data_IF_331654440411
#
_entry.id   IF_331654440411
#
_cell.length_a   1.000
_cell.length_b   1.000
_cell.length_c   1.000
_cell.angle_alpha   90.00
_cell.angle_beta   90.00
_cell.angle_gamma   90.00
#
_symmetry.space_group_name_H-M   'P 1'
#
loop_
_entity.id
_entity.type
_entity.pdbx_description
1 polymer ?
#
# COMPACT_ATOMS: atom_id res chain seq x y z
N UNK A 1 3.44 33.78 6.03
CA UNK A 1 4.47 32.84 5.94
C UNK A 1 4.50 31.13 6.21
N UNK A 2 4.95 30.50 5.00
CA UNK A 2 4.67 28.55 5.93
C UNK A 2 5.28 28.74 6.70
N UNK A 3 5.15 27.58 7.81
CA UNK A 3 5.64 27.29 8.79
C UNK A 3 6.07 25.75 8.41
N UNK A 4 7.48 25.60 8.83
CA UNK A 4 7.90 24.36 8.21
C UNK A 4 7.53 22.76 9.40
N UNK A 5 6.96 22.17 8.49
CA UNK A 5 6.13 20.30 9.19
C UNK A 5 7.01 20.56 10.31
N UNK A 6 6.49 19.40 11.39
CA UNK A 6 7.16 18.48 12.31
C UNK A 6 8.18 17.76 11.76
N UNK A 7 8.96 16.97 12.28
CA UNK A 7 9.01 15.67 11.74
C UNK A 7 8.12 14.63 12.39
N UNK A 8 8.17 13.54 11.52
CA UNK A 8 7.53 12.35 12.40
C UNK A 8 8.31 11.30 11.87
N UNK A 9 7.98 9.98 12.52
CA UNK A 9 8.38 8.51 12.59
C UNK A 9 7.35 8.04 11.79
N UNK A 10 7.83 7.70 10.52
CA UNK A 10 6.63 6.48 9.65
C UNK A 10 7.72 5.22 9.88
N UNK A 11 6.43 4.65 10.08
CA UNK A 11 6.22 3.26 10.40
C UNK A 11 5.62 2.30 9.17
N UNK A 12 6.41 1.49 8.10
CA UNK A 12 5.32 0.72 7.49
C UNK A 12 5.42 -0.77 7.60
N UNK A 13 4.66 -1.21 7.45
CA UNK A 13 4.57 -3.35 7.71
C UNK A 13 4.30 -3.43 6.46
N UNK A 14 4.44 -4.66 5.74
CA UNK A 14 3.82 -5.21 4.78
C UNK A 14 4.48 -6.84 4.62
N UNK A 15 3.74 -7.94 4.16
CA UNK A 15 3.48 -9.30 4.48
C UNK A 15 4.74 -9.57 3.26
N UNK A 16 5.64 -10.81 3.61
CA UNK A 16 6.81 -10.89 3.02
C UNK A 16 5.77 -12.36 1.58
N UNK A 17 5.45 -12.38 0.96
CA UNK A 17 5.23 -13.37 -0.23
C UNK A 17 3.05 -13.47 0.02
N UNK A 18 2.55 -12.00 0.15
CA UNK A 18 1.27 -12.11 0.32
C UNK A 18 0.55 -12.27 -0.94
N UNK A 19 1.66 -12.05 -1.92
CA UNK A 19 0.75 -13.00 -3.18
C UNK A 19 0.69 -13.56 -3.64
N UNK A 20 1.29 -15.24 -2.90
CA UNK A 20 1.48 -16.48 -2.79
C UNK A 20 0.27 -17.08 -1.77
N UNK A 21 -0.19 -16.54 -1.12
CA UNK A 21 -1.26 -17.15 0.26
C UNK A 21 -2.20 -17.46 -1.01
N UNK A 22 -2.67 -18.69 0.03
CA UNK A 22 -4.02 -19.03 -0.83
C UNK A 22 -5.59 -18.07 -0.41
N UNK A 23 -5.98 -17.75 -1.47
CA UNK A 23 -7.07 -17.10 -1.28
C UNK A 23 -7.48 -17.02 -0.35
N UNK A 24 -8.12 -18.51 1.11
CA UNK A 24 -8.61 -18.58 2.21
C UNK A 24 -7.80 -17.92 3.15
N UNK A 25 -6.76 -17.41 2.53
CA UNK A 25 -5.91 -16.55 3.61
C UNK A 25 -5.78 -15.16 3.84
N UNK A 26 -6.18 -14.73 2.42
CA UNK A 26 -6.17 -13.08 2.43
C UNK A 26 -7.10 -12.33 3.32
N UNK A 27 -7.88 -12.87 3.56
CA UNK A 27 -8.89 -11.97 4.38
C UNK A 27 -8.26 -12.01 5.99
N UNK A 28 -7.53 -12.54 6.31
CA UNK A 28 -6.92 -12.93 7.76
C UNK A 28 -5.66 -12.16 7.91
N UNK A 29 -5.11 -12.41 6.84
CA UNK A 29 -3.63 -11.77 7.03
C UNK A 29 -3.64 -9.98 7.90
N UNK A 30 -4.56 -9.10 6.99
CA UNK A 30 -3.96 -7.91 7.66
C UNK A 30 -4.69 -7.88 9.08
N UNK A 31 -5.82 -8.65 9.20
CA UNK A 31 -6.20 -8.50 10.96
C UNK A 31 -5.15 -9.19 11.82
N UNK A 32 -4.57 -10.00 11.32
CA UNK A 32 -3.74 -10.98 12.46
C UNK A 32 -2.24 -10.40 12.30
N UNK A 33 -1.71 -9.41 11.73
CA UNK A 33 -0.68 -8.27 11.32
C UNK A 33 -1.26 -7.30 12.10
N UNK A 34 -2.92 -6.59 12.06
CA UNK A 34 -2.71 -5.91 12.82
C UNK A 34 -2.97 -6.09 14.27
N UNK A 35 -2.94 -7.25 14.75
CA UNK A 35 -3.19 -7.47 16.05
C UNK A 35 -1.76 -7.86 16.62
N UNK A 36 -0.88 -8.45 15.80
CA UNK A 36 0.56 -8.88 16.46
C UNK A 36 1.23 -7.56 16.48
N UNK A 37 1.21 -6.55 15.54
CA UNK A 37 1.75 -5.38 15.56
C UNK A 37 1.39 -4.48 17.11
N UNK A 38 -0.02 -4.82 16.80
CA UNK A 38 -0.92 -3.78 18.10
C UNK A 38 -0.49 -4.56 19.74
N UNK A 39 0.14 -5.72 19.60
CA UNK A 39 0.60 -6.25 20.93
C UNK A 39 2.03 -6.02 21.08
N UNK A 40 2.78 -6.09 19.93
CA UNK A 40 4.07 -5.61 19.92
C UNK A 40 4.34 -4.17 20.66
N UNK A 41 3.27 -3.33 19.61
CA UNK A 41 3.53 -1.70 20.86
C UNK A 41 2.87 -1.49 22.03
N UNK A 42 1.86 -2.68 22.84
CA UNK A 42 1.73 -2.27 23.64
C UNK A 42 2.82 -2.67 24.48
N UNK A 43 3.48 -3.94 24.33
CA UNK A 43 5.03 -4.33 25.13
C UNK A 43 5.44 -3.35 25.33
N UNK A 44 6.25 -2.25 24.21
CA UNK A 44 6.58 -1.39 24.38
C UNK A 44 6.70 0.04 25.10
N UNK A 45 5.39 -0.14 25.39
CA UNK A 45 4.05 0.98 25.85
C UNK A 45 3.73 2.02 25.34
N UNK A 46 3.65 1.66 23.78
CA UNK A 46 2.99 2.51 22.61
C UNK A 46 1.72 2.32 22.39
N UNK A 47 0.96 3.21 22.38
CA UNK A 47 -0.60 3.05 21.95
C UNK A 47 -0.51 3.09 20.38
N UNK A 48 -1.69 2.15 19.89
CA UNK A 48 -2.28 2.80 18.50
C UNK A 48 -2.55 3.83 18.29
N UNK A 49 -3.27 4.72 19.28
CA UNK A 49 -4.14 5.48 18.96
C UNK A 49 -2.80 6.71 18.95
N UNK A 50 -1.95 6.64 19.57
CA UNK A 50 -0.42 7.71 19.34
C UNK A 50 -0.34 7.99 17.58
N UNK A 51 -0.29 7.23 17.39
CA UNK A 51 -0.81 7.61 15.40
C UNK A 51 -1.42 8.95 14.83
N UNK A 52 -0.60 9.63 14.25
CA UNK A 52 -1.58 10.89 13.79
C UNK A 52 -2.28 10.78 12.27
N UNK A 53 -1.35 9.44 11.79
CA UNK A 53 -2.11 9.04 10.43
C UNK A 53 -1.74 7.38 10.11
N UNK A 54 -3.05 6.80 9.82
CA UNK A 54 -3.10 5.21 9.66
C UNK A 54 -3.22 4.80 8.34
N UNK A 55 -3.22 4.40 7.27
CA UNK A 55 -3.02 4.36 5.87
C UNK A 55 -2.73 2.74 5.61
N UNK A 56 -4.22 2.18 4.96
CA UNK A 56 -4.43 0.71 5.14
C UNK A 56 -3.51 0.39 3.49
N UNK A 57 -2.17 -0.45 3.60
CA UNK A 57 -2.05 -1.22 2.23
C UNK A 57 -2.33 -2.37 1.49
N UNK A 58 -3.63 -2.72 1.94
CA UNK A 58 -4.04 -4.41 1.52
C UNK A 58 -3.77 -5.55 2.21
N UNK A 59 -2.01 -6.07 2.95
CA UNK A 59 -2.10 -6.61 3.69
C UNK A 59 -1.02 -6.33 4.79
N UNK A 60 -0.85 -4.86 4.42
CA UNK A 60 0.00 -4.06 5.34
C UNK A 60 -0.70 -2.94 5.86
N UNK A 61 0.36 -1.89 6.36
CA UNK A 61 0.11 -0.19 7.16
C UNK A 61 0.91 0.34 6.82
N UNK A 62 0.46 1.84 6.91
CA UNK A 62 1.33 3.18 6.95
C UNK A 62 1.30 3.85 8.15
N UNK A 63 2.05 4.49 9.10
CA UNK A 63 2.02 4.76 10.12
C UNK A 63 2.69 6.29 10.29
N UNK A 64 2.00 7.27 10.92
CA UNK A 64 3.02 8.49 11.52
C UNK A 64 2.87 8.47 13.06
N UNK A 65 3.72 9.10 13.53
CA UNK A 65 3.97 8.82 14.69
C UNK A 65 4.66 10.11 15.07
N UNK A 66 4.99 10.87 16.72
CA UNK A 66 5.73 11.74 16.84
C UNK A 66 7.25 11.41 16.60
N UNK A 67 7.90 12.42 16.21
CA UNK A 67 9.74 11.85 15.92
C UNK A 67 10.25 11.12 17.30
N UNK A 68 9.67 11.42 18.52
CA UNK A 68 10.02 11.18 20.44
C UNK A 68 10.33 9.51 19.77
N UNK A 69 9.39 9.43 19.34
CA UNK A 69 8.85 7.29 19.60
C UNK A 69 9.41 6.89 18.09
N UNK A 70 10.42 7.29 17.76
CA UNK A 70 10.98 6.83 16.42
C UNK A 70 12.00 5.76 16.98
N UNK A 71 13.00 5.47 18.14
CA UNK A 71 13.35 4.89 19.21
C UNK A 71 12.33 3.66 19.18
N UNK A 72 11.28 3.82 20.09
CA UNK A 72 10.58 3.05 20.90
C UNK A 72 10.21 1.99 19.72
N UNK A 73 9.68 2.75 18.35
CA UNK A 73 9.20 1.99 17.11
C UNK A 73 10.20 0.77 16.55
N UNK A 74 11.28 1.09 16.50
CA UNK A 74 12.72 0.38 16.37
C UNK A 74 12.67 -0.89 17.50
N UNK A 75 12.86 -0.42 18.72
CA UNK A 75 12.79 -1.80 19.72
C UNK A 75 11.55 -2.58 19.63
N UNK A 76 10.41 -1.89 19.40
CA UNK A 76 9.26 -2.40 18.70
C UNK A 76 9.75 -4.03 18.19
N UNK A 77 9.96 -3.55 17.33
CA UNK A 77 10.36 -4.54 15.93
C UNK A 77 11.10 -6.14 16.73
N UNK A 78 12.05 -6.18 17.87
CA UNK A 78 12.18 -6.85 18.40
C UNK A 78 11.07 -7.96 19.23
N UNK A 79 10.62 -7.36 19.96
CA UNK A 79 9.14 -8.05 20.38
C UNK A 79 8.12 -8.34 19.10
N UNK A 80 8.17 -7.95 17.63
CA UNK A 80 7.70 -8.35 16.97
C UNK A 80 7.85 -9.59 16.32
N UNK A 81 9.38 -9.65 16.51
CA UNK A 81 10.41 -11.37 16.05
C UNK A 81 9.29 -11.84 17.11
N UNK A 82 9.97 -11.96 18.14
CA UNK A 82 9.44 -12.68 19.28
C UNK A 82 8.02 -13.47 19.17
N UNK A 83 6.88 -12.45 19.19
CA UNK A 83 5.36 -12.95 18.57
C UNK A 83 5.38 -13.23 17.45
N UNK A 84 6.08 -13.26 15.92
CA UNK A 84 6.06 -14.09 14.71
C UNK A 84 6.40 -15.36 15.18
N UNK A 85 7.73 -15.66 16.03
CA UNK A 85 8.19 -16.79 16.04
C UNK A 85 7.10 -17.44 16.71
N UNK A 86 6.84 -17.17 17.66
CA UNK A 86 5.34 -18.19 18.45
C UNK A 86 4.15 -18.53 17.51
N UNK A 87 4.23 -17.61 17.18
CA UNK A 87 2.81 -17.69 16.22
C UNK A 87 3.41 -18.50 14.50
N UNK A 88 4.39 -18.56 13.80
CA UNK A 88 4.65 -19.41 13.23
C UNK A 88 4.94 -20.96 13.76
N UNK A 89 5.80 -21.13 14.62
CA UNK A 89 5.82 -22.34 15.40
C UNK A 89 4.10 -22.81 15.54
N UNK A 90 3.43 -22.32 15.94
CA UNK A 90 2.23 -23.10 16.37
C UNK A 90 0.47 -22.85 15.39
N UNK A 91 1.16 -22.24 14.24
CA UNK A 91 -0.06 -21.91 13.28
C UNK A 91 0.60 -22.19 12.27
N UNK A 92 -0.88 -22.93 11.61
CA UNK A 92 -0.99 -23.40 9.83
C UNK A 92 -0.10 -22.34 9.26
N UNK A 93 -0.59 -21.03 9.10
CA UNK A 93 -0.22 -20.09 8.10
C UNK A 93 1.28 -19.27 8.79
N UNK A 94 2.26 -19.32 7.99
CA UNK A 94 3.31 -18.54 8.25
C UNK A 94 2.91 -17.28 8.23
N UNK A 95 4.06 -16.11 8.87
CA UNK A 95 3.40 -14.80 8.47
C UNK A 95 4.95 -14.23 8.63
N UNK A 96 5.56 -13.70 7.77
CA UNK A 96 6.64 -12.92 7.98
C UNK A 96 6.80 -11.06 7.08
N UNK A 97 7.34 -10.30 8.18
CA UNK A 97 6.62 -8.76 8.03
C UNK A 97 8.19 -7.87 6.95
N UNK A 98 8.25 -7.46 6.73
CA UNK A 98 8.85 -6.27 5.89
C UNK A 98 9.04 -5.27 7.33
N UNK A 99 9.30 -4.46 7.09
CA UNK A 99 9.25 -3.36 8.00
C UNK A 99 9.98 -2.38 7.52
N UNK A 100 9.75 -1.26 7.51
CA UNK A 100 10.52 0.13 7.21
C UNK A 100 10.20 1.16 8.01
N UNK A 101 11.34 1.87 7.96
CA UNK A 101 11.18 3.09 9.46
C UNK A 101 11.68 4.76 8.80
N UNK A 102 10.99 5.64 8.59
CA UNK A 102 11.62 6.82 8.11
C UNK A 102 11.73 8.20 9.10
N UNK A 103 12.30 9.38 8.80
CA UNK A 103 12.02 10.12 9.28
C UNK A 103 12.15 11.38 8.53
N UNK A 104 10.93 12.20 8.75
CA UNK A 104 10.82 13.04 7.82
C UNK A 104 10.15 14.49 7.90
N UNK A 105 10.03 15.33 7.32
CA UNK A 105 8.70 16.56 7.52
C UNK A 105 7.70 15.85 7.18
N UNK A 106 6.65 15.96 8.20
CA UNK A 106 5.22 15.55 7.77
C UNK A 106 4.09 16.36 8.04
N UNK A 107 3.47 17.23 7.58
CA UNK A 107 2.03 18.02 7.58
C UNK A 107 1.21 17.13 8.71
N UNK A 108 0.61 17.55 9.91
CA UNK A 108 -0.91 16.87 10.06
C UNK A 108 -2.27 17.02 9.29
N UNK A 109 -2.15 17.49 8.94
CA UNK A 109 -3.34 16.88 7.43
C UNK A 109 -2.81 15.85 6.64
N UNK A 110 -4.04 15.19 6.17
CA UNK A 110 -3.65 13.88 5.50
C UNK A 110 -3.38 14.23 4.14
N UNK A 111 -2.57 13.92 3.43
CA UNK A 111 -2.32 13.96 2.05
C UNK A 111 -0.46 12.89 1.59
N UNK A 112 -0.70 13.28 -0.17
CA UNK A 112 0.68 12.16 -0.33
C UNK A 112 2.11 13.47 -0.18
N UNK A 113 3.02 13.05 0.89
CA UNK A 113 4.09 13.74 1.19
C UNK A 113 5.19 13.38 0.88
N UNK A 114 6.36 13.97 0.41
CA UNK A 114 7.75 12.98 -0.12
C UNK A 114 7.86 12.12 1.27
N UNK A 115 8.00 12.13 3.18
CA UNK A 115 7.95 11.18 3.98
C UNK A 115 7.48 9.93 3.40
N UNK A 116 5.95 10.23 2.82
CA UNK A 116 5.11 8.66 2.87
C UNK A 116 5.52 8.22 1.45
N UNK A 117 5.98 8.57 0.38
CA UNK A 117 6.61 8.10 -0.54
C UNK A 117 8.22 7.63 -0.25
N UNK A 118 8.81 7.97 0.55
CA UNK A 118 9.74 7.78 0.65
C UNK A 118 10.14 6.21 1.46
N UNK A 119 9.48 6.45 2.55
CA UNK A 119 8.72 4.79 3.67
C UNK A 119 8.50 4.19 2.54
N UNK A 120 7.50 4.41 1.54
CA UNK A 120 6.83 3.27 0.75
C UNK A 120 8.08 2.73 -0.14
N UNK A 121 8.93 3.90 -0.93
CA UNK A 121 9.75 3.47 -1.63
C UNK A 121 10.97 2.42 -1.09
N UNK A 122 11.57 2.42 0.46
CA UNK A 122 12.58 1.59 0.94
C UNK A 122 11.43 0.36 0.89
N UNK A 123 10.54 0.06 1.59
CA UNK A 123 9.89 -0.86 1.65
C UNK A 123 9.56 -1.43 0.24
N UNK A 124 9.44 -0.60 -0.59
CA UNK A 124 9.21 -1.53 -1.86
C UNK A 124 10.88 -1.69 -2.88
N UNK A 125 11.52 -1.31 -2.19
CA UNK A 125 13.35 -1.27 -2.75
C UNK A 125 13.45 -2.81 -2.97
N UNK A 126 14.01 -2.63 -4.64
CA UNK A 126 14.30 -4.26 -5.37
C UNK A 126 15.83 -4.44 -4.59
N UNK A 127 16.51 -3.83 -4.01
CA UNK A 127 17.57 -4.53 -3.34
C UNK A 127 17.46 -5.04 -1.93
N UNK A 128 16.39 -4.11 -1.17
CA UNK A 128 16.16 -4.73 -0.35
C UNK A 128 15.07 -5.88 -0.42
N UNK A 129 14.20 -6.29 -1.47
CA UNK A 129 13.10 -7.52 -1.44
C UNK A 129 14.53 -8.55 -1.79
N UNK A 130 15.48 -8.74 -2.38
CA UNK A 130 16.40 -9.18 -3.04
C UNK A 130 17.30 -10.26 -1.76
N UNK A 131 17.56 -8.99 -0.32
CA UNK A 131 18.41 -9.01 1.05
C UNK A 131 17.36 -9.90 1.18
N UNK A 132 15.65 -9.49 1.57
CA UNK A 132 14.99 -10.86 2.14
C UNK A 132 15.02 -11.83 1.68
N UNK A 133 14.72 -12.43 0.20
CA UNK A 133 14.43 -12.96 -0.48
C UNK A 133 16.14 -14.56 -0.42
N UNK A 134 17.06 -13.54 -0.23
CA UNK A 134 18.80 -14.36 0.32
C UNK A 134 18.37 -14.79 1.44
N UNK A 135 17.77 -14.22 2.70
CA UNK A 135 17.66 -14.30 3.85
C UNK A 135 16.79 -15.90 3.80
N UNK A 136 15.62 -15.51 3.28
CA UNK A 136 14.20 -16.46 3.53
C UNK A 136 14.70 -17.78 2.39
N UNK A 137 16.16 -18.17 1.95
CA UNK A 137 16.26 -19.47 1.22
C UNK A 137 17.70 -20.11 2.04
N UNK A 138 18.18 -19.02 2.77
CA UNK A 138 19.17 -19.93 3.92
C UNK A 138 18.93 -20.17 5.48
N UNK A 139 17.70 -19.49 5.83
CA UNK A 139 17.72 -19.77 6.90
C UNK A 139 16.06 -20.26 7.03
N UNK A 140 16.40 -20.95 8.49
CA UNK A 140 15.21 -21.86 8.61
C UNK A 140 14.16 -20.92 8.72
N UNK A 141 12.87 -21.76 8.45
CA UNK A 141 11.51 -20.79 8.71
C UNK A 141 10.91 -20.27 9.96
N UNK A 142 11.75 -21.02 11.25
CA UNK A 142 11.57 -20.38 12.57
C UNK A 142 12.36 -18.94 12.66
N UNK A 143 13.48 -19.22 11.97
CA UNK A 143 14.65 -17.86 12.48
C UNK A 143 14.41 -16.46 11.75
N UNK A 144 13.48 -16.88 10.27
CA UNK A 144 13.15 -15.72 9.44
C UNK A 144 12.23 -14.72 10.13
N UNK A 145 11.23 -14.14 10.95
CA UNK A 145 10.42 -13.46 11.26
C UNK A 145 10.01 -11.63 10.74
N UNK A 146 10.98 -11.18 10.86
CA UNK A 146 11.01 -9.73 10.11
C UNK A 146 12.47 -9.24 9.23
N UNK A 147 12.24 -8.07 8.64
CA UNK A 147 13.16 -7.75 8.04
C UNK A 147 12.72 -5.98 8.17
N UNK A 148 13.67 -5.27 8.71
CA UNK A 148 13.69 -3.87 9.06
C UNK A 148 14.44 -3.40 8.47
N UNK A 149 14.10 -1.93 7.45
CA UNK A 149 15.11 -0.63 6.53
C UNK A 149 14.87 0.08 7.74
N UNK A 150 15.75 0.74 7.59
CA UNK A 150 15.79 2.14 8.30
C UNK A 150 16.33 3.16 7.09
N UNK A 151 15.77 4.31 7.05
CA UNK A 151 16.70 5.60 6.00
C UNK A 151 17.20 5.83 6.62
N UNK A 152 18.44 6.63 6.57
CA UNK A 152 19.86 7.30 7.03
C UNK A 152 19.51 8.50 8.08
N UNK A 153 18.19 9.14 7.46
CA UNK A 153 18.00 9.95 8.75
C UNK A 153 17.04 9.16 9.96
N UNK A 154 17.01 8.46 9.63
CA UNK A 154 16.40 7.41 11.36
C UNK A 154 17.53 6.63 12.07
N UNK A 155 18.17 6.52 11.16
CA UNK A 155 19.62 5.16 11.54
C UNK A 155 20.50 6.75 12.42
N UNK A 156 20.51 7.57 11.83
CA UNK A 156 21.50 8.22 12.26
C UNK A 156 21.02 9.06 13.93
N UNK A 157 19.80 9.27 13.54
CA UNK A 157 18.89 10.01 14.59
C UNK A 157 18.92 9.05 15.94
N UNK A 158 18.76 8.03 15.76
CA UNK A 158 18.61 6.62 16.37
C UNK A 158 19.76 6.35 17.72
N UNK A 159 21.02 5.76 16.79
CA UNK A 159 21.78 5.68 16.98
C UNK A 159 23.04 6.55 16.93
N UNK A 160 23.16 7.42 16.64
CA UNK A 160 24.00 8.46 17.07
C UNK A 160 23.77 8.87 18.73
N UNK A 161 22.55 9.00 19.29
CA UNK A 161 22.70 9.36 20.41
C UNK A 161 22.19 7.97 21.83
N UNK A 162 22.03 6.86 21.22
CA UNK A 162 21.98 5.90 21.91
C UNK A 162 20.68 5.57 22.44
N UNK A 163 19.39 5.80 21.49
CA UNK A 163 18.13 6.24 22.00
C UNK A 163 17.35 4.32 22.35
N UNK A 164 18.14 3.91 22.00
CA UNK A 164 17.21 2.56 21.43
C UNK A 164 17.75 1.83 23.09
N UNK A 165 16.62 0.57 23.33
CA UNK A 165 17.56 -0.24 24.57
C UNK A 165 17.68 -1.78 24.26
N UNK A 166 16.82 -2.16 22.80
CA UNK A 166 17.00 -3.62 22.75
C UNK A 166 17.42 -3.91 21.82
N UNK A 167 17.26 -3.02 20.76
CA UNK A 167 17.95 -3.07 19.10
C UNK A 167 19.36 -2.22 18.99
N UNK A 168 20.39 -3.09 18.98
CA UNK A 168 21.59 -1.84 18.75
C UNK A 168 22.25 -1.88 17.40
N UNK A 169 22.95 -0.75 17.08
CA UNK A 169 23.83 -0.41 15.76
C UNK A 169 24.39 -1.35 15.06
N UNK A 170 24.71 -2.31 15.93
CA UNK A 170 25.95 -3.27 15.37
C UNK A 170 24.95 -4.80 14.83
N UNK A 171 23.94 -4.44 14.82
CA UNK A 171 22.93 -5.23 14.06
C UNK A 171 22.07 -4.78 12.57
N UNK A 172 22.76 -3.76 12.58
CA UNK A 172 22.52 -3.16 10.95
C UNK A 172 23.75 -3.75 10.05
N UNK A 173 23.03 -3.75 8.80
CA UNK A 173 23.94 -3.97 7.59
C UNK A 173 23.56 -2.49 6.58
N UNK A 174 24.91 -1.67 6.17
CA UNK A 174 24.64 -0.79 5.04
C UNK A 174 23.95 -1.23 3.75
N UNK A 175 23.05 -0.66 3.03
CA UNK A 175 22.26 -1.29 1.80
C UNK A 175 22.23 0.06 1.64
N UNK A 176 22.69 0.47 -0.03
CA UNK A 176 22.79 1.32 -0.67
C UNK A 176 20.73 1.09 -1.59
N UNK A 177 20.30 1.71 -1.50
CA UNK A 177 19.06 1.72 -2.33
C UNK A 177 18.97 2.43 -3.48
N UNK A 178 18.84 2.05 -4.58
CA UNK A 178 18.56 2.49 -6.03
C UNK A 178 16.65 2.62 -6.38
N UNK A 179 16.34 3.58 -6.56
CA UNK A 179 14.67 3.31 -6.79
C UNK A 179 13.98 4.60 -7.27
N UNK A 180 14.11 4.69 -8.63
CA UNK A 180 13.85 6.09 -9.21
C UNK A 180 14.57 6.97 -9.06
N UNK A 181 14.45 8.05 -8.74
CA UNK A 181 14.70 9.56 -8.05
C UNK A 181 15.29 9.39 -6.69
N UNK A 182 15.00 7.79 -5.76
CA UNK A 182 15.42 7.67 -4.48
C UNK A 182 16.74 6.86 -4.80
N UNK A 183 18.14 8.16 -4.79
CA UNK A 183 18.79 7.39 -3.94
C UNK A 183 19.53 7.13 -2.48
N UNK A 184 19.57 6.59 -1.79
CA UNK A 184 19.89 6.72 -0.29
C UNK A 184 20.83 5.42 0.34
N UNK A 185 21.79 5.78 1.18
CA UNK A 185 22.20 4.33 1.83
C UNK A 185 21.45 4.32 3.27
N UNK A 186 21.22 3.20 3.15
CA UNK A 186 19.86 2.88 4.34
C UNK A 186 20.50 1.65 5.00
N UNK A 187 19.84 1.38 5.58
CA UNK A 187 20.19 0.51 6.95
C UNK A 187 19.67 -0.97 7.54
N UNK A 188 19.80 -2.22 7.08
CA UNK A 188 19.05 -3.31 7.31
C UNK A 188 19.46 -3.97 8.35
N UNK A 189 18.43 -4.76 9.31
CA UNK A 189 18.29 -5.87 10.17
C UNK A 189 17.18 -7.06 9.82
N UNK A 190 18.06 -7.91 9.62
CA UNK A 190 17.23 -9.28 9.12
C UNK A 190 17.01 -10.02 10.50
N UNK A 191 15.92 -10.06 11.00
CA UNK A 191 15.70 -11.44 12.37
C UNK A 191 16.64 -12.78 12.21
N UNK A 192 17.51 -13.19 13.01
CA UNK A 192 18.20 -14.04 12.74
C UNK A 192 19.33 -14.63 12.07
N UNK A 193 20.28 -12.93 11.72
CA UNK A 193 21.05 -12.75 10.47
C UNK A 193 22.26 -11.80 11.22
N UNK A 194 22.87 -12.55 11.20
CA UNK A 194 24.42 -11.36 11.10
C UNK A 194 24.69 -10.74 9.86
N UNK A 195 24.81 -8.73 10.43
CA UNK A 195 25.03 -8.28 9.24
C UNK A 195 25.91 -8.60 8.50
N UNK A 196 27.14 -8.50 8.77
CA UNK A 196 27.91 -9.10 8.03
C UNK A 196 27.99 -10.19 6.50
N UNK A 197 26.43 -10.71 6.88
CA UNK A 197 26.12 -11.84 5.98
C UNK A 197 25.25 -11.24 5.38
N UNK A 198 24.61 -10.33 5.56
CA UNK A 198 23.18 -9.21 5.14
C UNK A 198 24.79 -8.58 4.05
N UNK A 199 25.70 -7.65 4.55
CA UNK A 199 26.58 -7.19 3.14
C UNK A 199 27.47 -8.39 2.65
N UNK A 200 27.30 -9.42 2.50
CA UNK A 200 27.71 -10.73 1.47
C UNK A 200 27.09 -11.13 0.57
N UNK A 201 25.68 -10.37 0.65
CA UNK A 201 25.05 -10.92 -0.43
C UNK A 201 25.04 -10.16 -1.78
N UNK A 202 25.31 -11.30 -3.05
CA UNK A 202 25.32 -10.30 -4.25
C UNK A 202 23.96 -9.90 -4.47
N UNK A 203 23.82 -8.15 -4.62
CA UNK A 203 23.23 -7.53 -4.99
C UNK A 203 22.90 -7.62 -6.90
N UNK A 204 22.71 -8.11 -7.19
CA UNK A 204 22.18 -8.05 -8.81
C UNK A 204 22.42 -6.39 -9.20
N UNK A 205 23.12 -6.15 -9.97
CA UNK A 205 23.31 -4.50 -10.23
C UNK A 205 21.97 -4.28 -10.95
N UNK A 206 20.82 -3.30 -10.44
CA UNK A 206 20.07 -3.03 -11.07
C UNK A 206 19.62 -3.08 -12.95
N UNK A 207 19.47 -3.71 -13.34
CA UNK A 207 19.23 -4.16 -14.89
C UNK A 207 19.13 -2.47 -15.29
N UNK A 208 19.78 -2.24 -16.33
CA UNK A 208 19.59 -0.66 -16.70
C UNK A 208 18.55 -0.52 -16.92
N UNK A 209 17.31 0.34 -16.20
CA UNK A 209 16.21 0.57 -16.57
C UNK A 209 15.91 0.26 -18.17
N UNK A 210 15.64 -0.12 -18.97
CA UNK A 210 15.02 -0.66 -20.35
C UNK A 210 14.49 1.29 -20.54
N UNK A 211 15.55 1.61 -21.17
CA UNK A 211 14.62 3.45 -21.83
C UNK A 211 13.37 3.53 -21.90
N UNK A 212 12.43 3.71 -21.14
CA UNK A 212 10.75 4.14 -21.16
C UNK A 212 11.20 4.79 -22.64
N UNK A 213 10.91 4.29 -23.58
CA UNK A 213 10.76 5.06 -24.91
C UNK A 213 9.89 5.91 -24.84
N UNK A 214 9.89 6.84 -24.65
CA UNK A 214 8.99 8.28 -24.65
C UNK A 214 9.56 9.07 -25.88
N UNK A 215 9.81 8.17 -26.56
CA UNK A 215 9.75 8.67 -28.16
C UNK A 215 8.53 8.73 -28.73
N UNK A 216 7.32 9.60 -28.74
CA UNK A 216 6.31 10.03 -28.78
C UNK A 216 6.56 11.05 -29.96
N UNK A 217 6.85 10.87 -31.12
CA UNK A 217 6.97 11.89 -32.44
C UNK A 217 5.89 12.38 -32.52
N UNK A 218 4.84 13.39 -32.32
CA UNK A 218 4.17 13.93 -32.95
C UNK A 218 3.94 14.43 -34.35
N UNK A 219 3.71 12.78 -35.21
CA UNK A 219 3.13 13.10 -36.47
C UNK A 219 2.10 11.98 -36.96
N UNK A 220 0.78 12.12 -36.40
CA UNK A 220 -0.55 11.68 -37.03
C UNK A 220 -1.78 12.10 -36.59
N UNK A 221 -2.64 12.74 -36.77
CA UNK A 221 -4.21 12.81 -35.95
C UNK A 221 -4.88 11.86 -36.30
N UNK A 222 -4.64 10.64 -35.72
CA UNK A 222 -5.61 9.90 -36.04
C UNK A 222 -5.52 8.29 -35.45
N UNK A 223 -5.36 7.87 -34.39
CA UNK A 223 -5.31 6.90 -33.18
C UNK A 223 -5.57 6.92 -32.33
N UNK A 224 -6.86 7.32 -31.46
CA UNK A 224 -6.81 7.39 -30.03
C UNK A 224 -6.12 5.98 -29.35
N UNK A 225 -5.64 5.93 -28.75
CA UNK A 225 -5.35 4.84 -27.72
C UNK A 225 -6.15 4.39 -26.60
N UNK A 226 -6.87 3.59 -27.51
CA UNK A 226 -8.02 2.92 -26.28
C UNK A 226 -7.14 2.11 -25.43
N UNK A 227 -7.02 2.07 -24.10
CA UNK A 227 -7.07 1.09 -22.85
C UNK A 227 -8.03 0.39 -22.73
N UNK A 228 -8.06 -0.90 -23.24
CA UNK A 228 -9.58 -1.74 -23.41
C UNK A 228 -8.87 -2.67 -22.00
N UNK A 229 -9.27 -2.51 -20.48
CA UNK A 229 -9.36 -3.91 -19.66
C UNK A 229 -11.26 -4.17 -19.75
N UNK A 230 -11.20 -5.23 -20.34
CA UNK A 230 -12.54 -5.84 -19.94
C UNK A 230 -12.65 -6.72 -18.66
N UNK A 231 -13.34 -6.17 -17.95
CA UNK A 231 -13.55 -7.05 -16.45
C UNK A 231 -15.26 -6.85 -16.40
N UNK A 232 -15.95 -8.31 -16.49
CA UNK A 232 -17.27 -8.51 -15.78
C UNK A 232 -17.28 -8.30 -14.81
N UNK A 233 -17.62 -7.34 -14.41
CA UNK A 233 -17.72 -6.73 -12.76
C UNK A 233 -19.87 -6.83 -12.52
N UNK A 234 -20.03 -8.53 -11.76
CA UNK A 234 -21.32 -8.42 -11.08
C UNK A 234 -21.68 -7.81 -10.03
N UNK A 235 -22.04 -6.21 -9.67
CA UNK A 235 -22.15 -5.60 -8.86
C UNK A 235 -22.00 -3.96 -8.73
N UNK A 236 -21.93 -3.34 -7.39
CA UNK A 236 -21.28 -2.07 -7.71
C UNK A 236 -19.87 -1.70 -7.16
N UNK A 237 -19.01 -1.28 -8.06
CA UNK A 237 -17.46 -1.11 -7.29
C UNK A 237 -17.61 0.12 -7.33
N UNK A 238 -16.88 0.54 -5.40
CA UNK A 238 -16.63 1.64 -5.42
C UNK A 238 -15.16 2.11 -4.89
N UNK A 239 -14.71 2.53 -6.04
CA UNK A 239 -12.73 3.22 -5.84
C UNK A 239 -12.80 4.18 -5.21
N UNK A 240 -12.09 3.73 -3.93
CA UNK A 240 -11.42 5.11 -3.40
C UNK A 240 -11.51 5.39 -1.68
N UNK A 241 -11.01 5.81 -1.10
CA UNK A 241 -10.64 5.89 0.34
C UNK A 241 -11.59 6.73 1.12
N UNK A 242 -12.10 6.09 2.30
CA UNK A 242 -13.00 6.67 3.12
C UNK A 242 -14.50 6.83 2.77
N UNK A 243 -14.78 5.79 1.88
CA UNK A 243 -16.12 5.38 1.67
C UNK A 243 -16.95 4.44 2.99
N UNK A 244 -18.11 5.16 2.81
CA UNK A 244 -19.42 4.57 4.14
C UNK A 244 -20.55 3.74 3.20
N UNK A 245 -20.80 2.90 3.47
CA UNK A 245 -21.60 2.53 2.60
C UNK A 245 -22.54 2.28 3.66
N UNK A 246 -23.96 3.18 4.26
CA UNK A 246 -25.17 3.40 4.36
C UNK A 246 -26.47 2.62 4.00
N UNK A 247 -26.41 1.26 3.83
CA UNK A 247 -27.75 0.84 4.30
C UNK A 247 -28.24 0.40 3.30
N UNK A 248 -28.13 -1.07 2.99
CA UNK A 248 -29.26 -1.56 1.64
C UNK A 248 -30.47 -1.63 1.83
N UNK A 249 -31.20 -0.23 1.66
CA UNK A 249 -32.55 -0.64 1.47
C UNK A 249 -32.80 -1.46 0.19
N UNK A 250 -33.00 -2.59 0.43
CA UNK A 250 -33.53 -3.50 -0.91
C UNK A 250 -34.41 -4.00 -0.42
N UNK A 251 -35.69 -4.11 -1.48
CA UNK A 251 -37.03 -5.01 -1.25
C UNK A 251 -36.69 -6.35 -1.64
N UNK A 252 -36.51 -7.22 -0.87
CA UNK A 252 -36.89 -8.87 -1.06
C UNK A 252 -37.02 -9.49 -2.09
N UNK A 253 -37.23 -9.73 -3.12
CA UNK A 253 -37.89 -10.16 -4.29
C UNK A 253 -37.61 -11.83 -4.45
N UNK A 254 -38.61 -12.67 -3.84
CA UNK A 254 -38.29 -13.74 -4.25
C UNK A 254 -39.64 -14.35 -5.36
N UNK A 255 -38.41 -14.49 -6.86
CA UNK A 255 -39.12 -15.13 -7.91
C UNK A 255 -38.48 -16.82 -7.78
N UNK A 256 -39.02 -17.94 -7.99
CA UNK A 256 -38.88 -19.19 -7.93
C UNK A 256 -38.18 -19.72 -7.30
N UNK A 257 -38.45 -19.62 -5.76
CA UNK A 257 -37.79 -19.86 -4.71
C UNK A 257 -36.35 -18.97 -4.07
N UNK A 258 -36.07 -18.52 -5.45
CA UNK A 258 -34.47 -17.83 -4.60
C UNK A 258 -35.39 -15.95 -4.32
N UNK A 259 -34.40 -15.92 -3.51
CA UNK A 259 -34.53 -14.92 -3.01
C UNK A 259 -33.38 -14.26 -3.59
N UNK A 260 -33.86 -12.62 -4.70
CA UNK A 260 -33.08 -11.50 -4.94
C UNK A 260 -33.41 -10.50 -4.26
N UNK A 261 -31.82 -9.91 -4.16
CA UNK A 261 -32.18 -8.70 -3.63
C UNK A 261 -31.73 -7.24 -4.34
N UNK A 262 -32.92 -6.91 -4.96
CA UNK A 262 -32.82 -5.74 -6.26
C UNK A 262 -32.69 -4.79 -4.87
N UNK A 263 -31.60 -3.75 -4.96
CA UNK A 263 -31.37 -2.32 -4.39
C UNK A 263 -31.27 -1.28 -5.08
N UNK A 264 -32.70 -0.28 -5.52
CA UNK A 264 -32.64 0.67 -6.91
C UNK A 264 -31.59 1.57 -6.31
N UNK A 265 -31.39 1.34 -5.29
CA UNK A 265 -30.82 2.62 -4.75
C UNK A 265 -29.57 2.93 -3.57
N UNK A 266 -27.82 2.68 -3.95
CA UNK A 266 -27.05 2.58 -3.62
C UNK A 266 -26.76 3.91 -2.71
N UNK A 267 -26.91 4.53 -1.51
CA UNK A 267 -26.42 5.69 -0.97
C UNK A 267 -25.34 6.08 -0.93
N UNK A 268 -24.08 6.37 -1.31
CA UNK A 268 -22.54 6.38 -1.01
C UNK A 268 -22.18 7.50 -0.43
N UNK A 269 -22.09 7.76 1.10
CA UNK A 269 -21.37 9.11 1.45
C UNK A 269 -20.23 9.08 1.83
N UNK A 270 -19.87 10.28 0.91
CA UNK A 270 -18.33 10.65 0.95
C UNK A 270 -18.43 11.29 2.52
N UNK A 271 -16.91 11.25 2.86
CA UNK A 271 -16.44 11.71 4.33
C UNK A 271 -15.24 12.62 3.23
N UNK A 272 -15.85 13.88 3.98
CA UNK A 272 -15.17 15.05 3.90
C UNK A 272 -13.21 14.73 3.32
N UNK A 273 -13.05 14.66 2.15
CA UNK A 273 -11.46 14.95 2.15
C UNK A 273 -10.93 13.79 1.15
N UNK A 274 -12.17 12.87 0.92
CA UNK A 274 -11.73 11.51 0.19
C UNK A 274 -11.24 11.74 -1.32
N UNK A 275 -10.81 11.40 -2.11
CA UNK A 275 -10.69 11.35 -3.80
C UNK A 275 -11.38 9.92 -4.21
N UNK A 276 -11.81 10.36 -4.45
CA UNK A 276 -13.02 9.11 -5.10
C UNK A 276 -12.95 8.78 -6.85
N UNK A 277 -12.53 7.79 -7.36
CA UNK A 277 -12.11 7.75 -8.94
C UNK A 277 -13.49 7.69 -9.76
N UNK A 278 -14.59 6.98 -9.03
CA UNK A 278 -15.97 6.75 -9.63
C UNK A 278 -16.64 5.99 -8.72
N UNK A 279 -18.09 5.56 -9.06
CA UNK A 279 -19.00 5.12 -8.55
C UNK A 279 -19.89 4.68 -9.39
N UNK A 280 -19.57 3.40 -9.93
CA UNK A 280 -20.10 2.39 -11.00
C UNK A 280 -21.33 1.31 -10.75
N UNK A 281 -22.11 0.94 -10.91
CA UNK A 281 -23.14 0.53 -11.10
C UNK A 281 -23.60 0.08 -12.38
N UNK A 282 -24.15 -1.25 -12.83
CA UNK A 282 -24.50 -1.89 -14.04
C UNK A 282 -23.73 -3.12 -14.87
N UNK A 283 -23.98 -3.42 -15.71
CA UNK A 283 -23.35 -4.40 -16.76
C UNK A 283 -22.77 -3.10 -17.91
N UNK A 284 -21.56 -3.55 -17.87
CA UNK A 284 -20.98 -2.49 -18.97
C UNK A 284 -20.06 -3.15 -19.70
N UNK A 285 -20.42 -3.34 -21.39
CA UNK A 285 -19.77 -3.67 -22.61
C UNK A 285 -19.45 -2.47 -23.18
N UNK A 286 -17.81 -2.17 -22.88
CA UNK A 286 -16.98 -1.38 -23.37
C UNK A 286 -15.98 -0.89 -23.35
N UNK A 287 -15.08 0.40 -24.03
CA UNK A 287 -14.01 1.23 -23.46
C UNK A 287 -14.20 2.23 -22.67
N UNK A 288 -13.76 2.39 -21.29
CA UNK A 288 -13.83 3.59 -20.84
C UNK A 288 -12.21 4.39 -20.94
N UNK A 289 -12.28 5.62 -21.27
CA UNK A 289 -11.43 6.40 -22.27
C UNK A 289 -11.16 7.58 -20.88
N UNK A 290 -10.27 7.73 -20.37
CA UNK A 290 -9.48 9.20 -19.74
C UNK A 290 -9.34 10.29 -20.40
N UNK A 291 -9.87 11.54 -20.66
CA UNK A 291 -9.09 12.22 -21.90
C UNK A 291 -8.83 13.12 -20.87
N UNK A 292 -8.61 14.46 -21.55
CA UNK A 292 -7.56 15.25 -21.15
C UNK A 292 -8.44 16.02 -20.18
N UNK A 293 -8.17 16.62 -18.92
CA UNK A 293 -9.06 17.56 -18.21
C UNK A 293 -9.70 16.66 -17.08
N UNK A 294 -10.38 15.50 -17.02
CA UNK A 294 -10.56 14.57 -16.47
C UNK A 294 -12.38 14.35 -16.77
N UNK A 295 -12.31 14.31 -18.25
CA UNK A 295 -13.75 13.73 -18.90
C UNK A 295 -13.38 12.49 -18.94
N UNK A 296 -14.73 11.91 -18.60
CA UNK A 296 -14.40 10.39 -19.12
C UNK A 296 -15.49 10.19 -20.40
N UNK A 297 -14.80 9.35 -21.64
CA UNK A 297 -15.25 9.15 -22.94
C UNK A 297 -15.62 7.90 -22.69
N UNK A 298 -16.79 7.03 -23.16
CA UNK A 298 -17.52 6.25 -23.08
C UNK A 298 -18.19 5.38 -24.60
N UNK A 299 -17.04 4.69 -24.59
CA UNK A 299 -18.12 4.18 -26.34
C UNK A 299 -18.58 2.90 -25.53
N UNK A 300 -19.62 2.78 -25.80
CA UNK A 300 -20.62 1.54 -25.56
C UNK A 300 -22.06 1.42 -26.32
N UNK A 301 -21.66 0.07 -26.94
CA UNK A 301 -22.93 -0.61 -28.07
C UNK A 301 -24.43 -0.63 -27.46
N UNK A 302 -24.15 -0.75 -26.08
CA UNK A 302 -25.33 -0.74 -24.94
C UNK A 302 -25.10 -0.07 -23.68
N UNK A 303 -25.52 1.09 -23.46
CA UNK A 303 -25.39 1.70 -21.77
C UNK A 303 -26.88 1.83 -20.93
N UNK A 304 -27.53 1.39 -20.24
CA UNK A 304 -28.56 1.50 -19.46
C UNK A 304 -28.03 2.14 -17.73
N UNK A 305 -28.38 3.45 -17.73
CA UNK A 305 -27.82 3.79 -15.98
C UNK A 305 -26.23 4.14 -16.08
N UNK A 306 -26.07 4.86 -16.75
CA UNK A 306 -24.44 5.58 -16.40
C UNK A 306 -24.96 6.45 -15.75
N UNK A 307 -24.31 6.70 -14.44
CA UNK A 307 -24.31 8.33 -13.77
C UNK A 307 -23.33 8.67 -13.24
N UNK A 308 -22.17 9.09 -13.56
CA UNK A 308 -20.73 10.09 -13.00
C UNK A 308 -21.14 11.53 -13.01
N UNK A 309 -21.11 11.85 -11.66
CA UNK A 309 -21.04 12.85 -10.70
C UNK A 309 -19.99 13.36 -9.83
N UNK A 310 -19.74 14.23 -10.16
CA UNK A 310 -18.39 15.37 -9.62
C UNK A 310 -19.30 16.32 -8.80
N UNK A 311 -20.32 16.23 -8.44
CA UNK A 311 -20.40 17.50 -7.87
C UNK A 311 -21.07 18.92 -9.00
N UNK A 312 -20.46 18.70 -9.91
CA UNK A 312 -20.94 20.05 -11.13
C UNK A 312 -21.40 19.41 -12.14
N UNK A 313 -22.71 19.95 -12.95
CA UNK A 313 -23.24 19.26 -13.93
C UNK A 313 -22.40 19.42 -15.09
N UNK A 314 -22.20 18.36 -15.54
CA UNK A 314 -20.92 18.13 -17.29
C UNK A 314 -21.99 17.16 -17.79
N UNK A 315 -21.85 18.00 -19.17
CA UNK A 315 -22.77 17.32 -20.46
C UNK A 315 -22.08 15.94 -20.50
N UNK A 316 -22.93 14.80 -20.84
CA UNK A 316 -21.98 13.60 -20.95
C UNK A 316 -22.70 13.88 -22.83
N UNK A 317 -22.09 13.53 -23.65
CA UNK A 317 -21.72 13.79 -25.15
C UNK A 317 -22.11 12.10 -25.75
N UNK A 318 -23.50 11.48 -25.90
CA UNK A 318 -23.32 10.28 -26.23
C UNK A 318 -23.37 10.14 -27.90
N UNK A 319 -22.37 9.53 -28.74
CA UNK A 319 -22.14 9.34 -29.92
C UNK A 319 -22.50 8.02 -30.17
N UNK A 320 -23.17 7.71 -31.51
CA UNK A 320 -23.37 6.86 -31.94
C UNK A 320 -22.75 6.32 -33.02
N UNK A 321 -21.62 5.15 -32.69
CA UNK A 321 -21.15 5.20 -33.80
C UNK A 321 -21.88 4.82 -35.65
N UNK A 322 -21.34 5.71 -36.28
CA UNK A 322 -21.99 5.36 -37.78
C UNK A 322 -21.38 4.36 -38.76
N UNK A 323 -21.52 3.22 -38.25
CA UNK A 323 -21.80 2.05 -38.92
C UNK A 323 -23.09 1.14 -39.06
N UNK A 324 -24.45 1.90 -39.85
CA UNK A 324 -25.54 1.69 -39.78
C UNK A 324 -25.83 2.30 -41.34
N UNK A 325 -25.53 2.50 -42.56
CA UNK A 325 -26.13 2.62 -43.84
C UNK A 325 -25.37 2.53 -44.70
#
# INVERSE_FOLDING_TARGET
>A
MALMPEHRALLAVDVIGSGSSRPEHLGSIPALVGDLTQAALRAVGLSRDTAHDDQFTGDGFLRAYPSRFLPTLIDMVSVLDELLGAHNKSAKLEIRLRVAAHLGPLPADRGLYRPNIEVSRLLGAATFKQVVYHCRKRITADAFTTALILSNNAYKTVFQGDYTRVITRNEFAPLLITNNEFNEQSWVRVAGVHPTQISSIPLAEPAPASPKEFAHTPDNPSDERSISNSVTVHGNQVIGDGNTINTVQGNQVTEHGNAFYTAPNLNVSNYVGGRNAGVQTGTFNGNVNQGEQGKYVVDADHAEGVQIGDGNTQHVDLRRSSSEY
#
